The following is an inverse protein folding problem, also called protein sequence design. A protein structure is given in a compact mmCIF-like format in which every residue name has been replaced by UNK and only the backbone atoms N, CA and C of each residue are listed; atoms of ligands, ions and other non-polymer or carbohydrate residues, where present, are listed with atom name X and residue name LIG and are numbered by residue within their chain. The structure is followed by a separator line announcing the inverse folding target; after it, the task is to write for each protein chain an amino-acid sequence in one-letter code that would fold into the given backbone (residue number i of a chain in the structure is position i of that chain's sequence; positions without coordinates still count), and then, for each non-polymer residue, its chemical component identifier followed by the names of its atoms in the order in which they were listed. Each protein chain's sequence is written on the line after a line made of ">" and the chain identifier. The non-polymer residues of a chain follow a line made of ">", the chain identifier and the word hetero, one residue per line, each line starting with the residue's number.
data_IF_778636876556
#
_entry.id   IF_778636876556
#
_cell.length_a   1.000
_cell.length_b   1.000
_cell.length_c   1.000
_cell.angle_alpha   90.00
_cell.angle_beta   90.00
_cell.angle_gamma   90.00
#
_symmetry.space_group_name_H-M   'P 1'
#
loop_
_entity.id
_entity.type
_entity.pdbx_description
1 polymer ?
#
# COMPACT_ATOMS: atom_id res chain seq x y z
N UNK A 1 -0.73 -47.88 -33.03
CA UNK A 1 -1.53 -47.49 -31.32
C UNK A 1 -0.41 -45.96 -31.31
N UNK A 2 -0.32 -44.68 -32.07
CA UNK A 2 0.10 -43.61 -31.92
C UNK A 2 -0.88 -43.00 -30.15
N UNK A 3 0.36 -43.25 -29.40
CA UNK A 3 0.30 -42.33 -27.97
C UNK A 3 -0.16 -41.30 -28.18
N UNK A 4 -0.61 -40.66 -27.44
CA UNK A 4 -1.67 -39.01 -27.73
C UNK A 4 -0.87 -38.36 -26.69
N UNK A 5 0.42 -37.94 -27.88
CA UNK A 5 1.66 -37.01 -27.47
C UNK A 5 1.20 -35.51 -27.02
N UNK A 6 -0.34 -35.07 -27.49
CA UNK A 6 -0.97 -33.83 -27.27
C UNK A 6 -1.26 -33.56 -26.06
N UNK A 7 -2.08 -34.61 -25.45
CA UNK A 7 -2.90 -34.52 -24.00
C UNK A 7 -1.67 -34.41 -22.46
N UNK A 8 -0.27 -35.13 -22.76
CA UNK A 8 0.70 -35.03 -21.75
C UNK A 8 1.48 -33.59 -22.04
N UNK A 9 1.80 -32.82 -23.52
CA UNK A 9 2.00 -31.48 -23.45
C UNK A 9 1.24 -30.15 -22.85
N UNK A 10 -0.42 -31.05 -22.75
CA UNK A 10 -1.08 -29.67 -22.30
C UNK A 10 -1.47 -29.42 -20.78
N UNK A 11 -1.12 -30.89 -20.30
CA UNK A 11 -0.98 -30.88 -18.42
C UNK A 11 0.38 -30.41 -17.77
N UNK A 12 1.19 -30.47 -18.66
CA UNK A 12 2.65 -30.01 -18.20
C UNK A 12 2.49 -28.37 -18.42
N UNK A 13 1.64 -27.80 -19.21
CA UNK A 13 1.74 -26.20 -20.18
C UNK A 13 1.00 -25.94 -18.53
N UNK A 14 -0.48 -26.59 -18.35
CA UNK A 14 -1.48 -26.11 -17.17
C UNK A 14 -0.64 -26.35 -16.00
N UNK A 15 0.79 -27.11 -15.52
CA UNK A 15 1.47 -27.57 -14.47
C UNK A 15 2.13 -26.02 -14.23
N UNK A 16 3.11 -26.02 -15.35
CA UNK A 16 4.01 -24.73 -15.02
C UNK A 16 3.16 -23.43 -14.74
N UNK A 17 1.78 -22.93 -15.95
CA UNK A 17 1.16 -21.95 -15.71
C UNK A 17 0.46 -21.81 -14.07
N UNK A 18 0.56 -22.68 -13.71
CA UNK A 18 -0.11 -23.00 -12.20
C UNK A 18 1.33 -22.33 -10.61
N UNK A 19 2.01 -23.29 -11.13
CA UNK A 19 3.33 -22.66 -10.37
C UNK A 19 4.08 -21.40 -10.47
N UNK A 20 4.05 -20.66 -11.75
CA UNK A 20 4.28 -19.16 -12.31
C UNK A 20 2.98 -18.58 -11.25
N UNK A 21 1.81 -18.37 -11.55
CA UNK A 21 0.31 -17.88 -10.45
C UNK A 21 0.85 -18.07 -8.90
N UNK A 22 1.46 -18.84 -8.69
CA UNK A 22 1.45 -19.43 -7.44
C UNK A 22 2.81 -18.74 -6.76
N UNK A 23 3.68 -18.57 -7.59
CA UNK A 23 4.97 -17.75 -6.98
C UNK A 23 4.85 -16.47 -7.46
N UNK A 24 3.97 -16.26 -8.46
CA UNK A 24 3.58 -14.69 -8.39
C UNK A 24 2.84 -14.04 -6.90
N UNK A 25 1.97 -15.11 -6.29
CA UNK A 25 0.96 -14.77 -5.42
C UNK A 25 1.96 -14.46 -3.93
N UNK A 26 3.16 -15.28 -4.32
CA UNK A 26 3.84 -15.59 -2.96
C UNK A 26 4.75 -14.26 -2.99
N UNK A 27 5.58 -14.16 -4.25
CA UNK A 27 6.27 -12.89 -4.18
C UNK A 27 5.22 -11.17 -3.65
N UNK A 28 3.60 -11.53 -4.63
CA UNK A 28 3.31 -10.14 -4.40
C UNK A 28 2.98 -10.10 -2.60
N UNK A 29 2.94 -11.47 -2.09
CA UNK A 29 2.35 -11.22 -0.15
C UNK A 29 3.20 -11.06 0.33
N UNK A 30 4.84 -11.68 -0.17
CA UNK A 30 6.08 -11.09 0.69
C UNK A 30 6.06 -9.54 0.66
N UNK A 31 6.14 -8.91 -0.46
CA UNK A 31 6.21 -7.62 -0.83
C UNK A 31 5.54 -6.49 0.09
N UNK A 32 4.28 -7.15 0.20
CA UNK A 32 3.21 -6.35 0.93
C UNK A 32 3.10 -6.81 2.05
N UNK A 33 3.33 -7.66 2.99
CA UNK A 33 3.62 -7.90 4.24
C UNK A 33 5.17 -7.44 4.80
N UNK A 34 5.82 -7.25 4.29
CA UNK A 34 7.19 -6.57 4.90
C UNK A 34 7.27 -5.62 4.45
N UNK A 35 6.36 -4.49 3.71
CA UNK A 35 5.92 -2.86 3.70
C UNK A 35 5.13 -2.79 4.60
N UNK A 36 3.93 -3.85 5.24
CA UNK A 36 3.06 -3.24 6.54
C UNK A 36 3.48 -2.63 6.95
N UNK A 37 2.17 -1.31 7.61
CA UNK A 37 2.96 -0.91 9.02
C UNK A 37 2.52 -1.98 10.27
N UNK A 38 3.23 -1.70 11.69
CA UNK A 38 3.04 -2.28 12.50
C UNK A 38 1.90 -1.95 13.34
N UNK A 39 1.37 -3.08 14.73
CA UNK A 39 0.77 -2.60 15.10
C UNK A 39 0.25 -1.87 16.19
N UNK A 40 1.86 -1.45 17.08
CA UNK A 40 2.48 -0.75 17.32
C UNK A 40 2.24 1.03 16.93
N UNK A 41 2.46 1.16 15.45
CA UNK A 41 2.57 2.54 14.82
C UNK A 41 1.00 3.11 14.49
N UNK A 42 -0.08 2.21 14.31
CA UNK A 42 -1.54 2.68 14.58
C UNK A 42 -1.50 3.16 16.23
N UNK A 43 -1.22 2.35 17.21
CA UNK A 43 -1.68 2.73 18.55
C UNK A 43 -0.96 4.00 19.02
N UNK A 44 0.14 4.75 18.75
CA UNK A 44 1.22 5.17 18.61
C UNK A 44 0.23 6.59 17.89
N UNK A 45 -0.49 6.49 16.31
CA UNK A 45 -1.27 7.40 16.60
C UNK A 45 -2.42 7.62 17.20
N UNK A 46 -3.00 6.75 18.05
CA UNK A 46 -4.21 6.97 18.62
C UNK A 46 -3.86 7.78 20.31
N UNK A 47 -2.24 7.30 20.74
CA UNK A 47 -1.72 7.96 21.84
C UNK A 47 -1.80 9.55 21.53
N UNK A 48 -1.06 9.43 20.68
CA UNK A 48 -0.74 11.24 19.97
C UNK A 48 -1.70 12.45 19.90
N UNK A 49 -2.58 11.59 18.72
CA UNK A 49 -4.15 12.12 18.92
C UNK A 49 -4.43 12.68 20.02
N UNK A 50 -4.54 11.64 21.33
CA UNK A 50 -5.17 11.61 22.75
C UNK A 50 -4.59 12.46 23.44
N UNK A 51 -3.10 12.56 23.44
CA UNK A 51 -2.20 13.95 23.88
C UNK A 51 -2.17 15.36 23.68
N UNK A 52 -3.28 15.65 22.18
CA UNK A 52 -3.23 16.87 21.36
C UNK A 52 -4.01 17.40 22.56
N UNK A 53 -3.61 18.79 23.17
CA UNK A 53 -4.64 19.67 23.99
C UNK A 53 -5.67 19.71 22.39
N UNK A 54 -5.46 20.32 21.15
CA UNK A 54 -6.23 20.89 20.50
C UNK A 54 -7.16 19.66 19.70
N UNK A 55 -7.51 18.31 20.46
CA UNK A 55 -8.06 17.12 19.55
C UNK A 55 -9.64 17.76 19.44
N UNK A 56 -9.96 18.62 19.94
CA UNK A 56 -11.66 19.19 19.49
C UNK A 56 -11.46 19.73 18.06
N UNK A 57 -10.40 20.40 17.96
CA UNK A 57 -10.48 21.01 16.20
C UNK A 57 -10.18 19.67 15.31
N UNK A 58 -10.08 18.35 15.41
CA UNK A 58 -9.97 17.03 15.02
C UNK A 58 -11.39 16.04 15.09
N UNK A 59 -12.12 16.59 15.62
CA UNK A 59 -13.13 15.60 15.89
C UNK A 59 -14.19 16.06 14.23
N UNK A 60 -14.64 14.79 14.18
CA UNK A 60 -16.07 15.28 12.76
C UNK A 60 -14.80 14.41 11.35
N UNK A 61 -13.85 14.44 11.78
CA UNK A 61 -12.79 13.71 10.20
C UNK A 61 -12.04 12.51 10.40
N UNK A 62 -11.58 11.81 9.42
CA UNK A 62 -10.88 10.42 8.89
C UNK A 62 -9.61 10.71 8.99
N UNK A 63 -8.69 10.22 9.94
CA UNK A 63 -7.05 10.40 9.79
C UNK A 63 -6.52 9.12 9.71
N UNK A 64 -5.68 9.27 8.33
CA UNK A 64 -5.01 8.22 8.78
C UNK A 64 -3.63 8.08 9.37
N UNK A 65 -3.04 7.04 9.88
CA UNK A 65 -1.80 6.42 10.98
C UNK A 65 -1.12 7.70 10.10
N UNK A 66 -0.86 7.45 8.92
CA UNK A 66 0.25 8.04 8.21
C UNK A 66 0.50 9.80 8.18
N UNK A 67 -0.87 10.00 7.97
CA UNK A 67 -1.39 11.61 8.19
C UNK A 67 -0.83 12.32 9.63
N UNK A 68 -1.16 11.02 10.71
CA UNK A 68 -0.87 11.65 12.34
C UNK A 68 0.80 11.83 12.65
N UNK A 69 1.25 10.66 11.87
CA UNK A 69 2.92 10.25 12.15
C UNK A 69 3.31 11.43 11.41
N UNK A 70 2.93 12.13 9.64
CA UNK A 70 3.76 13.45 9.60
C UNK A 70 3.66 14.72 10.32
N UNK A 71 2.50 14.64 10.81
CA UNK A 71 1.79 15.66 11.31
C UNK A 71 2.55 15.99 13.42
N UNK A 72 2.61 14.42 13.99
CA UNK A 72 2.74 14.56 15.33
C UNK A 72 4.61 14.32 15.22
N UNK A 73 5.09 13.75 14.27
CA UNK A 73 6.53 13.46 14.20
C UNK A 73 6.95 12.37 14.69
N UNK A 74 5.92 11.20 14.41
CA UNK A 74 5.97 9.84 15.35
C UNK A 74 6.47 8.76 13.81
N UNK A 75 7.17 7.91 14.24
CA UNK A 75 7.61 7.12 13.55
C UNK A 75 7.16 5.00 14.13
N UNK A 76 7.25 4.39 12.85
CA UNK A 76 6.98 3.62 13.34
C UNK A 76 8.35 2.40 14.37
N UNK A 77 7.87 1.36 14.98
CA UNK A 77 8.98 0.47 15.76
C UNK A 77 10.24 0.86 15.14
N UNK A 78 10.39 0.22 13.87
CA UNK A 78 11.76 -0.34 12.56
C UNK A 78 11.99 1.79 12.59
N UNK A 79 11.69 2.45 13.20
CA UNK A 79 12.14 3.93 12.65
C UNK A 79 11.68 4.07 11.16
N UNK A 80 10.77 3.20 10.23
CA UNK A 80 10.59 3.81 9.13
C UNK A 80 8.90 4.38 9.32
N UNK A 81 8.44 5.36 8.18
CA UNK A 81 7.14 5.72 8.01
C UNK A 81 6.89 5.51 6.74
N UNK A 82 5.53 4.27 7.00
CA UNK A 82 5.17 3.70 6.42
C UNK A 82 4.52 4.74 5.19
N UNK A 83 4.51 3.45 3.99
CA UNK A 83 4.04 4.25 2.79
C UNK A 83 2.52 4.42 2.79
N UNK A 84 2.26 5.87 2.27
CA UNK A 84 0.98 6.10 2.81
C UNK A 84 0.36 5.88 0.44
N UNK A 85 -0.59 4.82 0.45
CA UNK A 85 -0.63 4.83 -1.23
C UNK A 85 -1.86 5.25 -1.12
N UNK A 86 -2.88 5.64 -0.62
CA UNK A 86 -4.34 6.55 -0.48
C UNK A 86 -4.02 7.86 -0.71
N UNK A 87 -3.35 8.90 0.11
CA UNK A 87 -2.56 9.97 0.14
C UNK A 87 -1.77 10.31 -0.89
N UNK A 88 -0.41 9.61 -0.53
CA UNK A 88 0.73 10.37 -1.07
C UNK A 88 0.57 10.00 -2.51
N UNK A 89 0.98 11.01 -3.13
CA UNK A 89 1.31 10.71 -4.44
C UNK A 89 2.24 9.83 -5.50
N UNK A 90 3.77 10.06 -4.56
CA UNK A 90 4.88 9.54 -4.90
C UNK A 90 4.37 8.08 -4.75
N UNK A 91 3.52 7.77 -3.76
CA UNK A 91 3.86 6.41 -3.08
C UNK A 91 2.63 5.21 -4.04
N UNK A 92 1.55 6.25 -4.84
CA UNK A 92 0.67 5.71 -5.25
C UNK A 92 1.52 5.11 -6.54
N UNK A 93 2.19 6.13 -7.43
CA UNK A 93 2.55 6.03 -8.65
C UNK A 93 3.78 4.70 -8.57
N UNK A 94 4.46 4.58 -7.70
CA UNK A 94 5.29 3.67 -7.35
C UNK A 94 4.41 2.73 -7.02
N UNK A 95 3.74 2.11 -6.68
CA UNK A 95 2.59 1.21 -6.83
C UNK A 95 1.78 1.07 -8.38
N UNK A 96 2.08 2.03 -9.34
CA UNK A 96 1.40 1.71 -10.42
C UNK A 96 2.84 1.27 -11.58
N UNK A 97 3.62 0.98 -10.80
CA UNK A 97 4.80 1.04 -11.87
C UNK A 97 5.84 2.24 -12.38
N UNK A 98 5.45 3.42 -11.96
CA UNK A 98 6.47 4.50 -12.44
C UNK A 98 7.33 5.09 -11.67
N UNK A 99 8.29 4.12 -10.90
CA UNK A 99 9.31 4.32 -10.12
C UNK A 99 10.13 5.72 -10.17
N UNK A 100 10.30 5.91 -12.01
CA UNK A 100 11.08 7.19 -12.11
C UNK A 100 10.77 8.68 -12.07
N UNK A 101 9.55 8.51 -12.17
CA UNK A 101 8.41 9.63 -11.74
C UNK A 101 7.85 10.03 -10.19
N UNK A 102 7.91 9.15 -9.36
CA UNK A 102 7.80 8.95 -8.38
C UNK A 102 9.48 9.19 -7.66
N UNK A 103 10.25 9.41 -7.85
CA UNK A 103 11.26 9.86 -7.33
C UNK A 103 11.68 11.56 -7.21
N UNK A 104 11.44 11.81 -8.63
CA UNK A 104 11.12 13.56 -8.69
C UNK A 104 9.89 14.12 -8.22
N UNK A 105 9.01 13.45 -7.37
CA UNK A 105 7.63 13.47 -6.66
C UNK A 105 8.03 14.09 -5.65
N UNK A 106 8.08 14.99 -4.61
CA UNK A 106 7.96 15.16 -2.77
C UNK A 106 7.51 14.24 -2.66
N UNK A 107 8.10 13.71 -0.99
CA UNK A 107 7.17 12.55 -0.53
C UNK A 107 5.99 13.64 0.70
N UNK A 108 5.87 14.87 0.56
CA UNK A 108 5.01 15.81 0.66
C UNK A 108 3.74 16.21 0.16
N UNK A 109 3.68 15.84 -0.98
CA UNK A 109 3.08 15.92 -2.42
C UNK A 109 1.62 14.85 -1.77
N UNK A 110 0.34 15.64 -1.06
CA UNK A 110 -0.56 14.63 -0.93
C UNK A 110 -1.49 14.88 -1.85
N UNK A 111 -2.20 13.94 -2.11
CA UNK A 111 -3.83 13.94 -3.18
C UNK A 111 -4.91 14.46 -2.26
N UNK A 112 -5.77 15.60 -3.26
CA UNK A 112 -6.70 16.33 -2.31
C UNK A 112 -7.79 14.80 -1.91
N UNK A 113 -8.71 14.86 -1.18
CA UNK A 113 -9.65 14.30 -0.68
C UNK A 113 -10.59 14.44 -1.70
N UNK A 114 -10.78 15.53 -2.37
CA UNK A 114 -11.97 16.08 -3.22
C UNK A 114 -11.51 15.37 -4.93
N UNK A 115 -10.44 14.87 -5.38
CA UNK A 115 -9.68 13.96 -6.47
C UNK A 115 -9.74 12.72 -6.23
N UNK A 116 -9.36 12.17 -5.27
CA UNK A 116 -10.16 11.05 -4.49
C UNK A 116 -11.64 10.56 -5.07
N UNK A 117 -12.19 11.11 -4.24
CA UNK A 117 -13.74 10.96 -4.38
C UNK A 117 -14.31 11.35 -5.73
N UNK A 118 -14.29 12.18 -6.65
CA UNK A 118 -14.46 12.66 -7.67
C UNK A 118 -13.92 10.98 -8.87
N UNK A 119 -12.61 10.60 -8.25
CA UNK A 119 -11.97 9.25 -8.96
C UNK A 119 -13.21 8.03 -8.36
N UNK A 120 -13.28 7.94 -7.48
CA UNK A 120 -14.27 6.56 -7.17
C UNK A 120 -15.56 6.94 -7.22
N UNK A 121 -16.66 8.16 -7.58
CA UNK A 121 -17.47 8.58 -8.34
C UNK A 121 -17.57 8.13 -9.94
N UNK A 122 -16.56 8.38 -10.60
CA UNK A 122 -16.51 8.54 -11.85
C UNK A 122 -16.37 6.68 -12.43
N UNK A 123 -15.92 5.57 -11.50
CA UNK A 123 -15.27 4.33 -11.44
C UNK A 123 -16.42 3.22 -11.20
#
# INVERSE_FOLDING_TARGET
>A
MGKDHRGMKNNIKSSYQTITNISISLKFKDRYVSNSESTEFSGRGIVSLAADPDIMKKTGRIFTTGDLADEYGFKDIDGRSPPDYVRRLRDRLSMLGYSMLAAWIPASVKIPGWMLSAYYHIL
#
